data_IF_814112650838
#
_entry.id   IF_814112650838
#
_cell.length_a   1.000
_cell.length_b   1.000
_cell.length_c   1.000
_cell.angle_alpha   90.00
_cell.angle_beta   90.00
_cell.angle_gamma   90.00
#
_symmetry.space_group_name_H-M   'P 1'
#
loop_
_entity.id
_entity.type
_entity.pdbx_description
1 polymer ?
#
# COMPACT_ATOMS: atom_id res chain seq x y z
N UNK A 1 -1.71 -35.87 -7.97
CA UNK A 1 -0.48 -35.11 -8.10
C UNK A 1 -1.07 -33.59 -7.80
N UNK A 2 -0.93 -32.83 -7.39
CA UNK A 2 -1.34 -31.15 -7.12
C UNK A 2 -0.31 -30.55 -7.18
N UNK A 3 -0.27 -30.04 -8.32
CA UNK A 3 0.65 -28.71 -8.63
C UNK A 3 0.80 -27.63 -7.85
N UNK A 4 1.60 -27.41 -6.81
CA UNK A 4 1.29 -26.08 -6.15
C UNK A 4 1.98 -24.97 -6.57
N UNK A 5 1.74 -23.97 -7.33
CA UNK A 5 2.43 -23.16 -8.22
C UNK A 5 2.87 -21.73 -6.34
N UNK A 6 3.98 -21.96 -6.05
CA UNK A 6 4.03 -20.72 -5.44
C UNK A 6 4.94 -19.93 -6.40
N UNK A 7 3.74 -18.96 -6.54
CA UNK A 7 4.52 -17.89 -6.95
C UNK A 7 5.65 -16.89 -6.29
N UNK A 8 6.74 -17.03 -6.47
CA UNK A 8 7.63 -16.22 -5.43
C UNK A 8 7.76 -14.98 -5.41
N UNK A 9 6.84 -14.81 -3.98
CA UNK A 9 6.63 -12.86 -4.07
C UNK A 9 8.16 -12.00 -3.55
N UNK A 10 8.36 -11.25 -4.04
CA UNK A 10 9.47 -10.59 -4.43
C UNK A 10 9.85 -9.68 -2.78
N UNK A 11 10.68 -9.79 -1.87
CA UNK A 11 10.95 -9.51 -0.71
C UNK A 11 10.43 -8.31 -0.20
N UNK A 12 10.47 -7.06 -0.90
CA UNK A 12 10.41 -5.87 -0.89
C UNK A 12 9.12 -4.76 -0.50
N UNK A 13 7.74 -5.64 -0.50
CA UNK A 13 6.53 -4.97 -0.53
C UNK A 13 5.79 -6.02 1.00
N UNK A 14 4.51 -5.06 1.18
CA UNK A 14 3.64 -6.03 1.79
C UNK A 14 3.59 -7.16 1.48
N UNK A 15 4.02 -8.54 2.14
CA UNK A 15 3.25 -9.95 1.82
C UNK A 15 2.00 -10.06 2.57
N UNK A 16 1.04 -11.16 1.61
CA UNK A 16 0.01 -11.40 2.30
C UNK A 16 -0.39 -11.38 3.47
N UNK A 17 0.40 -12.02 4.00
CA UNK A 17 0.68 -12.30 5.92
C UNK A 17 0.26 -11.28 6.45
N UNK A 18 0.55 -10.14 6.21
CA UNK A 18 0.38 -9.11 6.56
C UNK A 18 -1.11 -8.38 6.66
N UNK A 19 -1.48 -8.56 5.38
CA UNK A 19 -2.53 -8.23 5.13
C UNK A 19 -3.91 -9.02 5.90
N UNK A 20 -3.38 -10.47 6.35
CA UNK A 20 -4.26 -11.31 7.37
C UNK A 20 -4.27 -11.15 8.84
N UNK A 21 -2.91 -10.67 8.85
CA UNK A 21 -2.67 -10.06 10.34
C UNK A 21 -3.68 -8.68 11.16
N UNK A 22 -3.38 -8.16 9.95
CA UNK A 22 -4.45 -6.83 10.06
C UNK A 22 -6.06 -7.24 9.70
N UNK A 23 -6.50 -7.97 9.27
CA UNK A 23 -7.82 -8.36 9.14
C UNK A 23 -8.18 -9.29 10.53
N UNK A 24 -7.06 -9.68 10.71
CA UNK A 24 -7.32 -10.96 12.17
C UNK A 24 -7.76 -9.71 13.42
N UNK A 25 -6.82 -8.85 13.47
CA UNK A 25 -7.11 -7.87 14.57
C UNK A 25 -8.38 -6.90 14.46
N UNK A 26 -9.23 -7.25 13.32
CA UNK A 26 -10.64 -6.33 13.27
C UNK A 26 -11.90 -6.70 13.33
N UNK A 27 -12.72 -6.11 14.07
CA UNK A 27 -13.72 -6.64 15.04
C UNK A 27 -15.33 -6.39 13.41
N UNK A 28 -16.30 -7.22 14.28
CA UNK A 28 -17.23 -7.29 13.15
C UNK A 28 -17.94 -5.80 12.80
N UNK A 29 -17.90 -5.17 11.55
CA UNK A 29 -18.58 -3.85 11.13
C UNK A 29 -17.44 -3.06 11.05
N UNK A 30 -15.48 -3.35 11.82
CA UNK A 30 -14.44 -2.28 10.86
C UNK A 30 -13.99 -2.75 10.23
N UNK A 31 -13.36 -1.38 9.27
CA UNK A 31 -12.85 -1.65 8.51
C UNK A 31 -11.20 -1.24 8.38
N UNK A 32 -10.44 -1.89 7.90
CA UNK A 32 -8.55 -1.80 8.09
C UNK A 32 -8.59 -0.74 6.92
N UNK A 33 -7.06 -0.16 7.26
CA UNK A 33 -6.18 0.90 5.98
C UNK A 33 -4.96 0.13 6.15
N UNK A 34 -3.97 -0.03 5.33
CA UNK A 34 -2.65 -0.43 5.57
C UNK A 34 -2.01 0.21 4.76
N UNK A 35 -1.30 1.32 5.43
CA UNK A 35 -0.22 2.29 4.90
C UNK A 35 1.14 1.80 4.84
N UNK A 36 1.79 1.67 3.79
CA UNK A 36 3.58 1.29 3.48
C UNK A 36 4.10 2.64 2.87
N UNK A 37 5.52 2.70 3.36
CA UNK A 37 6.87 3.47 2.60
C UNK A 37 6.99 2.49 1.67
N UNK A 38 6.65 1.66 1.52
CA UNK A 38 7.18 0.63 0.46
C UNK A 38 6.14 0.54 -0.75
N UNK A 39 5.76 -1.18 -1.53
CA UNK A 39 4.97 -1.29 -2.68
C UNK A 39 3.57 -2.43 -1.49
N UNK A 40 2.94 -3.23 -2.34
CA UNK A 40 2.16 -3.89 -1.73
C UNK A 40 1.92 -5.26 -2.96
N UNK A 41 2.75 -6.46 -2.41
CA UNK A 41 2.90 -7.57 -3.43
C UNK A 41 1.77 -7.69 -4.03
N UNK A 42 1.59 -8.49 -5.46
CA UNK A 42 0.63 -9.10 -5.90
C UNK A 42 -0.02 -9.84 -4.91
N UNK A 43 0.44 -11.09 -4.04
CA UNK A 43 -0.31 -11.66 -2.78
C UNK A 43 -1.35 -11.16 -2.57
N UNK A 44 -1.01 -9.70 -1.89
CA UNK A 44 -1.56 -8.73 -0.92
C UNK A 44 -2.43 -8.31 -1.33
N UNK A 45 -2.38 -7.58 -2.53
CA UNK A 45 -3.39 -6.78 -3.57
C UNK A 45 -4.63 -7.64 -3.54
N UNK A 46 -4.57 -9.04 -4.01
CA UNK A 46 -5.63 -10.40 -4.43
C UNK A 46 -6.07 -10.37 -2.85
N UNK A 47 -5.52 -10.59 -1.35
CA UNK A 47 -5.94 -10.94 -0.72
C UNK A 47 -6.98 -9.87 0.14
N UNK A 48 -6.76 -8.44 -0.20
CA UNK A 48 -7.89 -7.42 0.35
C UNK A 48 -8.67 -7.68 -0.61
N UNK A 49 -8.86 -8.32 -1.90
CA UNK A 49 -10.20 -8.33 -2.48
C UNK A 49 -11.45 -9.85 -2.32
N UNK A 50 -10.48 -10.43 -1.27
CA UNK A 50 -10.70 -11.09 -0.98
C UNK A 50 -12.91 -11.51 -0.54
N UNK A 51 -13.51 -11.62 -1.19
CA UNK A 51 -15.06 -12.04 -1.08
C UNK A 51 -15.30 -12.66 0.68
N UNK A 52 -16.30 -11.39 1.12
CA UNK A 52 -16.91 -11.59 2.51
C UNK A 52 -15.78 -11.32 3.39
N UNK A 53 -14.96 -10.67 3.20
CA UNK A 53 -13.54 -10.64 3.89
C UNK A 53 -14.07 -9.28 4.79
N UNK A 54 -13.40 -8.58 5.73
CA UNK A 54 -13.57 -8.08 6.31
C UNK A 54 -12.66 -6.64 5.17
N UNK A 55 -13.37 -5.57 4.96
CA UNK A 55 -12.77 -4.71 4.05
C UNK A 55 -11.13 -3.88 4.72
N UNK A 56 -10.36 -4.25 4.09
CA UNK A 56 -8.97 -3.38 4.10
C UNK A 56 -8.75 -3.05 2.83
N UNK A 57 -8.58 -1.72 2.85
CA UNK A 57 -8.04 -0.53 2.04
C UNK A 57 -6.21 -0.84 1.94
N UNK A 58 -5.59 -0.17 0.68
CA UNK A 58 -4.57 -0.35 0.51
C UNK A 58 -3.58 1.20 0.32
N UNK A 59 -2.73 1.76 0.75
CA UNK A 59 -2.46 2.83 0.58
C UNK A 59 -0.53 2.90 0.66
N UNK A 60 -0.12 2.66 -0.47
CA UNK A 60 1.09 2.31 -0.90
C UNK A 60 1.96 3.74 -0.49
N UNK A 61 3.30 3.79 -0.91
CA UNK A 61 4.24 5.06 -0.56
C UNK A 61 3.96 5.79 -1.81
N UNK A 62 3.61 5.83 -3.02
CA UNK A 62 3.50 7.03 -3.81
C UNK A 62 2.04 7.55 -3.25
N UNK A 63 1.21 6.99 -3.36
CA UNK A 63 -0.30 7.29 -2.71
C UNK A 63 -0.21 8.54 -1.36
N UNK A 64 0.97 8.27 -0.45
CA UNK A 64 0.65 8.33 0.57
C UNK A 64 1.28 9.93 0.32
N UNK A 65 2.76 9.66 -0.22
CA UNK A 65 3.61 11.09 -0.12
C UNK A 65 2.52 12.03 -1.31
N UNK A 66 1.58 11.46 -2.25
CA UNK A 66 0.57 12.34 -2.91
C UNK A 66 -0.17 13.00 -1.91
N UNK A 67 -0.70 12.40 -1.12
CA UNK A 67 -1.50 13.34 0.56
C UNK A 67 -0.82 14.21 0.99
N UNK A 68 0.50 13.73 1.33
CA UNK A 68 1.17 14.92 1.53
C UNK A 68 1.86 15.86 1.76
N UNK A 69 2.07 15.59 0.02
CA UNK A 69 2.42 17.07 -0.71
C UNK A 69 0.98 17.55 -1.09
N UNK A 70 -0.74 16.96 -0.91
CA UNK A 70 -1.38 17.63 -1.35
C UNK A 70 -1.70 18.53 -0.26
N UNK A 71 -1.57 18.13 1.06
CA UNK A 71 -1.68 18.98 2.35
C UNK A 71 -0.87 19.46 3.37
N UNK A 72 0.57 19.46 2.57
CA UNK A 72 1.79 20.31 3.10
C UNK A 72 2.20 19.77 4.23
N UNK A 73 1.99 18.25 4.34
CA UNK A 73 2.70 17.90 5.42
C UNK A 73 4.14 16.97 5.41
N UNK A 74 5.24 18.03 6.09
CA UNK A 74 6.54 17.45 6.29
C UNK A 74 7.05 17.27 4.89
N UNK A 75 6.57 18.39 3.87
CA UNK A 75 7.25 18.82 2.65
C UNK A 75 7.07 20.56 2.77
N UNK A 76 8.25 20.82 2.03
CA UNK A 76 8.88 22.33 1.63
C UNK A 76 8.85 22.18 0.20
N UNK A 77 8.28 23.98 -0.48
CA UNK A 77 8.22 23.67 -1.32
C UNK A 77 9.60 25.02 -1.92
N UNK A 78 10.23 24.16 -2.62
CA UNK A 78 11.10 25.05 -3.16
C UNK A 78 11.01 25.18 -4.54
N UNK A 79 10.86 26.77 -4.83
CA UNK A 79 10.55 27.81 -6.12
C UNK A 79 11.75 27.77 -7.05
N UNK A 80 12.15 27.20 -8.03
CA UNK A 80 13.21 27.09 -8.60
C UNK A 80 13.19 27.93 -9.72
N UNK A 81 13.64 29.33 -9.51
CA UNK A 81 13.87 30.72 -10.79
C UNK A 81 15.06 29.98 -11.25
N UNK A 82 14.58 29.78 -12.63
CA UNK A 82 15.16 28.94 -13.82
C UNK A 82 15.22 30.44 -14.56
N UNK A 83 16.70 30.71 -14.89
CA UNK A 83 17.08 31.71 -15.99
C UNK A 83 17.22 30.73 -17.45
N UNK A 84 16.20 31.25 -18.28
CA UNK A 84 17.01 30.84 -19.95
C UNK A 84 17.66 31.72 -20.52
N UNK A 85 19.57 31.45 -21.32
CA UNK A 85 19.65 32.20 -22.25
C UNK A 85 18.97 31.56 -23.73
N UNK A 86 19.28 32.96 -24.59
CA UNK A 86 18.86 32.87 -25.94
C UNK A 86 20.29 32.74 -26.89
#
# INVERSE_FOLDING_TARGET
MRAGSAATEYPWGVARSGVRQVRGSLGSHEQGLIITTSDFSAGARKEVERPDAVPVGLMDGEQLVKLLVEHGLGVEKDELNLLRLG
#
